data_IF_386636970279
#
_entry.id   IF_386636970279
#
_cell.length_a   1.000
_cell.length_b   1.000
_cell.length_c   1.000
_cell.angle_alpha   90.00
_cell.angle_beta   90.00
_cell.angle_gamma   90.00
#
_symmetry.space_group_name_H-M   'P 1'
#
loop_
_entity.id
_entity.type
_entity.pdbx_description
1 polymer ?
#
# COMPACT_ATOMS: atom_id res chain seq x y z
N UNK A 1 1.81 26.86 -9.34
CA UNK A 1 1.93 26.22 -7.36
C UNK A 1 1.96 24.89 -7.68
N UNK A 2 1.38 24.26 -8.03
CA UNK A 2 1.29 22.50 -7.99
C UNK A 2 2.76 22.00 -8.31
N UNK A 3 2.66 22.31 -9.88
CA UNK A 3 4.32 22.21 -10.67
C UNK A 3 5.41 22.60 -9.78
N UNK A 4 5.43 23.68 -9.29
CA UNK A 4 6.38 23.86 -7.84
C UNK A 4 6.81 23.36 -6.47
N UNK A 5 5.12 22.56 -6.58
CA UNK A 5 5.22 21.75 -5.01
C UNK A 5 6.03 20.23 -5.56
N UNK A 6 5.31 19.73 -6.63
CA UNK A 6 6.00 18.47 -7.28
C UNK A 6 7.94 18.72 -7.84
N UNK A 7 7.96 19.55 -8.11
CA UNK A 7 9.57 20.10 -8.14
C UNK A 7 10.18 20.15 -6.88
N UNK A 8 9.95 20.92 -5.88
CA UNK A 8 10.22 21.08 -4.39
C UNK A 8 10.05 19.44 -3.55
N UNK A 9 9.13 18.61 -4.22
CA UNK A 9 8.72 17.34 -3.44
C UNK A 9 10.57 16.48 -3.98
N UNK A 10 10.72 16.52 -5.10
CA UNK A 10 11.85 16.15 -5.93
C UNK A 10 13.39 16.08 -5.15
N UNK A 11 13.29 17.35 -4.06
CA UNK A 11 15.12 17.82 -3.78
C UNK A 11 15.04 16.83 -2.48
N UNK A 12 14.34 16.20 -1.84
CA UNK A 12 14.30 15.10 -1.22
C UNK A 12 13.40 14.16 -1.37
N UNK A 13 13.63 13.01 -2.05
CA UNK A 13 12.64 11.99 -3.02
C UNK A 13 12.44 11.10 -1.57
N UNK A 14 13.08 10.63 -0.96
CA UNK A 14 12.63 10.08 0.08
C UNK A 14 11.18 10.67 1.12
N UNK A 15 11.21 11.59 1.54
CA UNK A 15 9.95 12.18 1.69
C UNK A 15 8.84 12.76 0.89
N UNK A 16 9.09 12.93 -0.25
CA UNK A 16 8.67 13.61 -1.35
C UNK A 16 6.74 13.39 -1.09
N UNK A 17 6.52 11.95 -1.34
CA UNK A 17 4.99 11.82 -1.08
C UNK A 17 4.59 12.27 0.03
N UNK A 18 5.05 12.42 1.11
CA UNK A 18 4.48 12.91 2.60
C UNK A 18 4.32 14.38 2.47
N UNK A 19 5.58 14.81 1.79
CA UNK A 19 5.14 16.48 1.42
C UNK A 19 4.20 17.14 0.46
N UNK A 20 4.31 16.03 -0.36
CA UNK A 20 2.86 16.58 -0.96
C UNK A 20 1.89 16.27 -0.72
N UNK A 21 1.05 15.20 0.09
CA UNK A 21 0.37 14.55 0.73
C UNK A 21 -0.04 15.66 1.81
N UNK A 22 0.69 16.20 2.59
CA UNK A 22 0.31 17.30 3.43
C UNK A 22 0.35 18.58 3.24
N UNK A 23 0.95 19.26 2.01
CA UNK A 23 0.27 20.85 1.26
C UNK A 23 -1.02 20.30 0.41
N UNK A 24 -0.79 19.20 -0.04
CA UNK A 24 -2.11 18.75 -1.13
C UNK A 24 -3.69 19.17 -0.24
N UNK A 25 -3.62 18.13 1.22
CA UNK A 25 -4.84 18.35 2.02
C UNK A 25 -4.72 19.81 2.57
N UNK A 26 -4.07 20.84 3.12
CA UNK A 26 -3.52 21.61 3.33
C UNK A 26 -4.17 22.93 2.54
N UNK A 27 -4.22 22.77 1.21
CA UNK A 27 -4.59 23.21 0.12
C UNK A 27 -6.01 23.31 -0.16
N UNK A 28 -6.55 21.67 -0.06
CA UNK A 28 -8.04 20.82 0.13
C UNK A 28 -8.70 21.94 1.22
N UNK A 29 -8.17 21.44 2.61
CA UNK A 29 -8.79 22.18 3.32
C UNK A 29 -9.30 23.54 3.47
N UNK A 30 -8.12 24.62 3.28
CA UNK A 30 -8.10 26.45 2.95
C UNK A 30 -9.20 26.32 1.73
N UNK A 31 -9.02 25.71 0.75
CA UNK A 31 -10.41 25.88 -0.75
C UNK A 31 -11.91 25.28 -0.59
N UNK A 32 -11.76 24.45 0.36
CA UNK A 32 -12.99 23.74 0.21
C UNK A 32 -14.41 24.64 0.12
N UNK A 33 -14.70 25.79 1.57
CA UNK A 33 -15.73 26.51 0.82
C UNK A 33 -15.54 27.86 -0.09
N UNK A 34 -14.53 28.12 -0.40
CA UNK A 34 -14.59 28.69 -1.79
C UNK A 34 -14.59 28.25 -2.85
N UNK A 35 -14.29 26.68 -3.07
CA UNK A 35 -14.26 26.04 -4.36
C UNK A 35 -15.90 26.16 -4.32
N UNK A 36 -16.87 25.88 -3.50
CA UNK A 36 -18.49 25.63 -3.68
C UNK A 36 -19.14 26.86 -4.04
N UNK A 37 -18.50 28.25 -3.93
CA UNK A 37 -18.81 29.30 -4.10
C UNK A 37 -18.27 30.25 -5.55
N UNK A 38 -16.92 29.60 -5.50
CA UNK A 38 -16.22 30.43 -6.67
C UNK A 38 -15.86 28.89 -7.78
N UNK A 39 -16.45 28.57 -9.11
CA UNK A 39 -16.45 27.90 -10.15
C UNK A 39 -15.12 27.97 -10.39
N UNK A 40 -14.17 28.81 -10.17
CA UNK A 40 -13.19 29.06 -11.07
C UNK A 40 -11.63 28.18 -10.08
N UNK A 41 -12.25 28.19 -8.64
CA UNK A 41 -11.61 27.33 -7.71
C UNK A 41 -11.82 25.88 -7.55
N UNK A 42 -12.61 25.85 -8.20
CA UNK A 42 -12.67 23.73 -8.42
C UNK A 42 -12.59 23.50 -8.82
N UNK A 43 -11.74 24.23 -10.03
CA UNK A 43 -10.43 22.71 -10.37
C UNK A 43 -9.46 22.55 -10.02
N UNK A 44 -9.19 23.62 -9.31
CA UNK A 44 -7.92 23.68 -8.94
C UNK A 44 -8.14 22.61 -7.10
N UNK A 45 -9.00 22.75 -6.69
CA UNK A 45 -9.46 21.94 -5.40
C UNK A 45 -9.37 20.49 -6.16
N UNK A 46 -10.27 20.15 -7.31
CA UNK A 46 -10.10 19.14 -8.00
C UNK A 46 -8.82 18.16 -7.89
N UNK A 47 -7.98 19.29 -8.78
CA UNK A 47 -6.81 19.03 -9.20
C UNK A 47 -5.94 18.18 -8.04
N UNK A 48 -5.87 18.95 -6.70
CA UNK A 48 -5.27 18.97 -5.57
C UNK A 48 -5.55 18.12 -4.59
N UNK A 49 -7.47 17.24 -5.20
CA UNK A 49 -8.04 16.13 -4.48
C UNK A 49 -7.27 14.74 -5.49
N UNK A 50 -7.52 15.28 -6.63
CA UNK A 50 -6.57 13.67 -7.53
C UNK A 50 -4.93 13.85 -7.11
N UNK A 51 -4.08 15.05 -7.01
CA UNK A 51 -2.38 14.52 -6.50
C UNK A 51 -2.65 14.23 -4.95
N UNK A 52 -3.52 14.30 -4.26
CA UNK A 52 -3.63 14.43 -2.67
C UNK A 52 -3.67 12.83 -3.19
N UNK A 53 -4.59 12.08 -3.59
CA UNK A 53 -4.96 10.93 -3.88
C UNK A 53 -3.58 9.78 -4.18
N UNK A 54 -3.20 10.31 -5.20
CA UNK A 54 -1.88 9.70 -5.57
C UNK A 54 -0.85 10.00 -5.29
N UNK A 55 -0.85 10.52 -4.13
CA UNK A 55 0.39 10.84 -2.95
C UNK A 55 -0.01 10.31 -1.71
N UNK A 56 -0.95 10.03 -1.41
CA UNK A 56 -1.65 9.16 -0.72
C UNK A 56 -0.77 7.43 -0.78
N UNK A 57 -1.99 7.00 -2.24
CA UNK A 57 -1.15 5.43 -2.74
C UNK A 57 -0.26 5.27 -2.54
N UNK A 58 0.54 6.37 -3.12
CA UNK A 58 2.20 5.49 -3.57
C UNK A 58 2.72 5.72 -1.81
N UNK A 59 2.42 7.11 -0.96
CA UNK A 59 2.90 6.80 0.52
C UNK A 59 2.83 5.34 0.72
N UNK A 60 1.27 4.95 0.87
CA UNK A 60 0.81 3.85 1.29
C UNK A 60 1.47 2.45 0.85
N UNK A 61 1.44 2.30 -0.55
CA UNK A 61 2.43 1.61 -0.85
C UNK A 61 4.07 1.50 -0.94
N UNK A 62 4.05 2.36 -0.96
CA UNK A 62 5.87 1.84 -0.53
C UNK A 62 5.78 1.69 1.38
N UNK A 63 4.90 1.98 1.92
CA UNK A 63 5.11 1.46 3.84
C UNK A 63 4.48 0.24 3.29
N UNK A 64 3.33 -0.30 2.32
CA UNK A 64 3.21 -1.81 2.95
C UNK A 64 4.14 -3.08 2.15
N UNK A 65 4.96 -1.69 1.08
CA UNK A 65 5.84 -3.07 0.21
C UNK A 65 6.94 -2.85 1.84
N UNK A 66 7.60 -2.41 2.19
CA UNK A 66 8.55 -1.89 2.67
C UNK A 66 8.41 -3.42 3.66
N UNK A 67 7.07 -3.19 4.64
CA UNK A 67 6.81 -4.45 5.67
C UNK A 67 6.71 -5.51 4.99
N UNK A 68 5.76 -6.08 4.10
CA UNK A 68 6.04 -7.22 3.30
C UNK A 68 6.48 -7.94 2.06
N UNK A 69 7.93 -6.67 1.75
CA UNK A 69 8.47 -7.35 0.37
C UNK A 69 9.08 -8.30 0.25
N UNK A 70 8.92 -9.33 1.36
CA UNK A 70 9.17 -10.87 1.21
C UNK A 70 8.11 -11.54 0.16
N UNK A 71 6.74 -11.29 0.59
CA UNK A 71 5.63 -11.48 0.13
C UNK A 71 5.37 -11.19 -1.15
N UNK A 72 5.43 -10.18 -1.78
CA UNK A 72 5.30 -9.51 -2.70
C UNK A 72 6.48 -9.73 -3.83
N UNK A 73 8.08 -9.82 -3.39
CA UNK A 73 8.85 -10.22 -3.92
C UNK A 73 8.41 -12.04 -4.26
N UNK A 74 8.02 -12.68 -3.50
CA UNK A 74 7.33 -14.06 -3.91
C UNK A 74 6.14 -14.25 -5.08
N UNK A 75 5.20 -13.00 -4.78
CA UNK A 75 4.23 -12.82 -5.57
C UNK A 75 4.74 -12.65 -7.22
N UNK A 76 5.51 -11.62 -7.45
CA UNK A 76 6.03 -10.97 -8.60
C UNK A 76 7.07 -12.41 -9.24
N UNK A 77 7.26 -12.77 -8.89
CA UNK A 77 8.32 -14.43 -9.27
C UNK A 77 7.24 -15.07 -10.01
N UNK A 78 6.37 -15.70 -9.07
CA UNK A 78 5.11 -16.06 -9.83
C UNK A 78 4.58 -15.23 -11.08
N UNK A 79 4.04 -14.06 -11.12
CA UNK A 79 3.66 -13.64 -12.12
C UNK A 79 4.70 -13.27 -13.33
N UNK A 80 5.99 -13.12 -12.96
CA UNK A 80 6.67 -12.77 -13.86
C UNK A 80 6.81 -14.05 -14.70
N UNK A 81 6.75 -15.46 -13.89
CA UNK A 81 7.28 -17.20 -14.90
C UNK A 81 5.89 -17.54 -15.76
N UNK A 82 4.86 -16.60 -14.88
CA UNK A 82 3.26 -16.96 -15.81
C UNK A 82 3.13 -16.67 -17.08
N UNK A 83 4.00 -15.52 -17.44
CA UNK A 83 4.15 -15.38 -18.70
C UNK A 83 5.13 -16.22 -19.86
N UNK A 84 5.52 -17.43 -19.17
CA UNK A 84 6.81 -18.09 -19.64
C UNK A 84 6.62 -19.42 -19.39
N UNK A 85 5.86 -19.86 -18.70
CA UNK A 85 5.67 -21.20 -18.17
C UNK A 85 4.58 -21.81 -17.61
N UNK A 86 3.92 -22.70 -17.54
CA UNK A 86 2.62 -23.25 -17.08
C UNK A 86 2.51 -23.07 -15.91
N UNK A 87 0.98 -22.51 -14.96
CA UNK A 87 0.92 -22.24 -13.81
C UNK A 87 1.36 -23.87 -12.64
N UNK A 88 1.27 -25.13 -13.07
CA UNK A 88 1.43 -26.48 -12.96
C UNK A 88 3.06 -26.45 -12.53
N UNK A 89 4.06 -25.81 -13.56
CA UNK A 89 5.06 -25.80 -13.48
C UNK A 89 5.95 -24.94 -12.37
N UNK A 90 5.00 -23.92 -12.03
CA UNK A 90 5.94 -23.22 -10.72
C UNK A 90 6.20 -23.86 -9.78
N UNK A 91 5.27 -24.36 -9.31
CA UNK A 91 5.79 -25.08 -8.16
C UNK A 91 7.34 -25.66 -8.08
N UNK A 92 7.70 -26.24 -9.54
CA UNK A 92 9.29 -26.94 -9.53
C UNK A 92 10.41 -26.12 -10.00
N UNK A 93 10.16 -24.62 -10.23
CA UNK A 93 10.77 -23.36 -10.20
C UNK A 93 12.09 -23.24 -8.58
N UNK A 94 12.73 -22.80 -8.99
CA UNK A 94 13.99 -22.50 -7.62
C UNK A 94 13.24 -21.89 -6.82
N UNK A 95 13.10 -22.00 -5.77
CA UNK A 95 12.67 -20.71 -4.82
C UNK A 95 11.07 -20.45 -4.59
N UNK A 96 10.55 -21.64 -5.50
CA UNK A 96 8.73 -21.53 -5.51
C UNK A 96 8.65 -22.59 -5.36
N UNK A 97 8.98 -23.38 -4.93
CA UNK A 97 8.59 -24.77 -3.95
C UNK A 97 7.27 -24.52 -3.23
N UNK A 98 6.33 -25.36 -2.98
CA UNK A 98 5.64 -25.40 -2.05
C UNK A 98 6.07 -25.40 -0.60
N UNK A 99 7.45 -25.82 -0.07
CA UNK A 99 7.90 -25.41 0.63
C UNK A 99 9.07 -24.29 1.22
N UNK A 100 9.44 -23.58 -0.19
CA UNK A 100 9.73 -22.07 -0.59
C UNK A 100 8.07 -21.41 0.18
N UNK A 101 7.39 -20.94 -0.19
CA UNK A 101 5.98 -20.82 0.30
C UNK A 101 5.52 -20.99 1.91
N UNK A 102 5.31 -22.10 1.94
CA UNK A 102 5.25 -22.19 3.56
C UNK A 102 6.64 -21.39 4.42
N UNK A 103 7.63 -21.43 3.94
CA UNK A 103 8.63 -20.69 5.03
C UNK A 103 8.47 -18.88 4.61
N UNK A 104 8.26 -18.72 3.92
CA UNK A 104 7.55 -17.17 3.37
C UNK A 104 6.47 -17.15 4.04
N UNK A 105 5.45 -17.89 4.60
CA UNK A 105 3.96 -17.47 4.84
C UNK A 105 4.53 -17.56 6.70
N UNK A 106 5.47 -18.09 7.07
CA UNK A 106 5.56 -18.00 8.27
C UNK A 106 6.29 -17.18 8.94
N UNK A 107 7.37 -17.03 7.87
CA UNK A 107 8.24 -15.73 8.00
C UNK A 107 7.52 -14.51 8.67
N UNK A 108 6.13 -14.07 8.03
CA UNK A 108 5.40 -12.84 7.59
C UNK A 108 4.80 -13.10 8.75
N UNK A 109 3.71 -14.62 8.89
CA UNK A 109 2.71 -14.45 10.00
C UNK A 109 3.15 -14.65 11.64
N UNK A 110 4.30 -15.42 11.70
CA UNK A 110 4.91 -15.11 12.97
C UNK A 110 5.11 -13.44 13.42
N UNK A 111 5.12 -12.85 12.70
CA UNK A 111 5.45 -11.36 13.12
C UNK A 111 4.34 -10.23 12.54
N UNK A 112 3.28 -10.62 12.48
CA UNK A 112 2.01 -9.78 11.43
C UNK A 112 1.60 -8.84 12.09
N UNK A 113 1.71 -8.81 13.57
CA UNK A 113 1.03 -7.89 15.13
C UNK A 113 1.87 -6.83 14.65
N UNK A 114 3.79 -7.37 14.75
CA UNK A 114 4.47 -5.89 14.69
C UNK A 114 4.72 -5.36 13.47
N UNK A 115 4.11 -5.60 12.27
CA UNK A 115 4.54 -5.32 10.90
C UNK A 115 3.17 -4.72 10.82
N UNK A 116 2.18 -4.68 11.48
CA UNK A 116 1.11 -4.01 11.64
C UNK A 116 1.51 -2.73 11.85
N UNK A 117 1.93 -2.98 13.33
CA UNK A 117 2.59 -1.87 14.25
C UNK A 117 3.46 -0.66 13.54
N UNK A 118 4.39 -1.46 12.94
CA UNK A 118 5.48 -0.69 12.29
C UNK A 118 4.99 -0.06 11.16
N UNK A 119 3.87 -0.37 10.26
CA UNK A 119 3.28 0.14 9.66
C UNK A 119 2.70 1.15 10.13
N UNK A 120 1.67 1.15 10.93
CA UNK A 120 1.54 2.16 11.72
C UNK A 120 2.12 3.05 12.31
N UNK A 121 2.99 2.94 13.23
CA UNK A 121 4.00 3.64 13.36
C UNK A 121 4.83 4.76 12.11
N UNK A 122 5.01 4.02 10.67
CA UNK A 122 6.03 4.40 9.79
C UNK A 122 4.76 6.03 9.02
N UNK A 123 3.57 5.51 8.84
CA UNK A 123 2.71 6.41 8.62
C UNK A 123 2.70 7.86 9.28
N UNK A 124 2.84 7.45 10.84
CA UNK A 124 2.43 8.54 11.94
C UNK A 124 4.28 9.53 11.83
N UNK A 125 5.50 8.63 11.76
CA UNK A 125 6.63 9.19 11.81
C UNK A 125 7.04 10.47 11.16
N UNK A 126 6.20 10.65 10.46
CA UNK A 126 7.03 11.70 9.84
C UNK A 126 5.38 12.68 8.99
N UNK A 127 4.46 13.25 9.47
CA UNK A 127 2.94 13.04 10.00
C UNK A 127 2.94 14.47 10.41
N UNK A 128 2.64 15.29 10.04
CA UNK A 128 2.49 16.40 10.56
C UNK A 128 1.07 16.82 11.58
N UNK A 129 0.35 16.78 10.03
CA UNK A 129 -1.30 17.10 10.34
C UNK A 129 -1.44 15.51 10.94
N UNK A 130 -1.85 15.17 12.56
CA UNK A 130 -2.29 14.40 12.88
C UNK A 130 -3.60 13.42 12.60
N UNK A 131 -4.38 15.17 12.13
CA UNK A 131 -5.95 14.73 11.75
C UNK A 131 -6.30 14.11 10.56
N UNK A 132 -4.93 13.25 9.82
CA UNK A 132 -5.17 12.91 8.42
C UNK A 132 -5.07 11.52 8.54
N UNK A 133 -4.36 10.68 10.13
CA UNK A 133 -3.63 9.71 10.34
C UNK A 133 -4.66 8.91 10.29
N UNK A 134 -6.10 9.34 10.96
CA UNK A 134 -7.21 7.94 10.73
C UNK A 134 -7.49 7.54 9.91
N UNK A 135 -7.91 8.44 8.53
CA UNK A 135 -7.95 8.11 7.11
C UNK A 135 -7.05 7.54 6.10
N UNK A 136 -5.61 8.06 6.56
CA UNK A 136 -4.79 7.18 5.96
C UNK A 136 -4.67 5.32 6.17
N UNK A 137 -4.25 5.21 7.57
CA UNK A 137 -4.58 4.08 8.31
C UNK A 137 -5.61 3.51 8.05
N UNK A 138 -6.49 4.04 7.58
CA UNK A 138 -7.47 2.77 6.82
C UNK A 138 -7.72 2.83 5.30
N UNK A 139 -7.23 3.66 4.30
CA UNK A 139 -6.61 3.35 3.56
C UNK A 139 -5.51 2.54 3.36
N UNK A 140 -4.69 2.41 4.11
CA UNK A 140 -3.63 1.81 4.42
C UNK A 140 -4.24 0.54 4.88
N UNK A 141 -5.03 0.23 5.63
CA UNK A 141 -5.40 -1.54 5.82
C UNK A 141 -6.31 -2.09 5.06
N UNK A 142 -7.15 -0.80 4.24
CA UNK A 142 -7.55 -1.65 2.61
C UNK A 142 -6.91 -2.14 1.77
N UNK A 143 -5.75 -1.12 1.56
CA UNK A 143 -4.54 -1.73 0.39
C UNK A 143 -3.87 -2.52 0.82
N UNK A 144 -3.36 -2.59 1.72
CA UNK A 144 -3.10 -3.96 2.09
C UNK A 144 -3.46 -5.29 2.04
N UNK A 145 -5.22 -5.33 2.27
CA UNK A 145 -6.05 -6.44 2.16
C UNK A 145 -6.10 -6.67 0.68
N UNK A 146 -6.51 -5.46 -0.49
CA UNK A 146 -6.52 -5.96 -1.71
C UNK A 146 -5.31 -6.51 -2.61
N UNK A 147 -4.09 -6.59 -1.87
CA UNK A 147 -3.34 -6.69 -2.53
C UNK A 147 -2.70 -8.21 -1.60
N UNK A 148 -3.00 -8.43 -0.42
CA UNK A 148 -3.12 -9.53 0.49
C UNK A 148 -4.20 -10.85 -0.70
N UNK A 149 -5.15 -10.22 -0.75
CA UNK A 149 -6.62 -10.80 -1.57
C UNK A 149 -5.70 -11.08 -2.95
N UNK A 150 -5.04 -10.33 -3.94
CA UNK A 150 -4.51 -10.76 -5.15
C UNK A 150 -3.63 -12.01 -5.15
N UNK A 151 -2.77 -11.62 -3.62
CA UNK A 151 -1.94 -12.62 -3.33
C UNK A 151 -2.14 -14.01 -3.29
N UNK A 152 -3.15 -14.08 -2.21
CA UNK A 152 -3.82 -15.25 -1.92
C UNK A 152 -4.61 -16.20 -3.29
N UNK A 153 -5.67 -15.54 -4.25
CA UNK A 153 -5.72 -15.71 -5.47
C UNK A 153 -4.80 -16.42 -6.49
N UNK A 154 -3.29 -15.72 -6.20
CA UNK A 154 -2.42 -16.16 -7.05
C UNK A 154 -2.00 -17.61 -6.44
N UNK A 155 -1.67 -17.69 -5.04
CA UNK A 155 -1.41 -19.01 -4.27
C UNK A 155 -2.65 -19.73 -4.51
N UNK A 156 -3.59 -19.40 -4.66
CA UNK A 156 -4.57 -20.65 -5.05
C UNK A 156 -4.57 -21.55 -6.48
N UNK A 157 -4.17 -20.91 -7.30
CA UNK A 157 -3.97 -20.73 -8.47
C UNK A 157 -3.20 -21.59 -9.26
N UNK A 158 -1.48 -21.72 -8.13
CA UNK A 158 -0.30 -22.18 -8.06
C UNK A 158 -0.31 -23.19 -7.27
N UNK A 159 -0.45 -23.28 -5.97
CA UNK A 159 -0.74 -24.13 -5.12
C UNK A 159 -2.14 -24.40 -4.44
N UNK A 160 -2.77 -25.34 -4.66
CA UNK A 160 -4.29 -25.64 -4.59
C UNK A 160 -4.24 -26.45 -3.23
N UNK A 161 -3.43 -27.27 -2.93
CA UNK A 161 -3.64 -27.98 -2.08
C UNK A 161 -2.74 -27.43 -0.51
N UNK A 162 -2.56 -25.98 -0.74
CA UNK A 162 -1.74 -25.00 0.48
C UNK A 162 -3.45 -24.19 1.08
N UNK A 163 -2.90 -24.10 2.37
CA UNK A 163 -3.97 -23.42 2.83
C UNK A 163 -2.92 -22.15 3.20
N UNK A 164 -3.45 -21.16 3.10
CA UNK A 164 -3.21 -19.85 3.79
C UNK A 164 -4.18 -19.05 4.33
N UNK A 165 -3.94 -18.12 5.23
CA UNK A 165 -5.03 -17.55 6.23
C UNK A 165 -5.69 -16.87 4.83
N UNK A 166 -6.57 -16.46 5.17
CA UNK A 166 -8.01 -16.22 4.82
C UNK A 166 -7.85 -14.52 4.88
N UNK A 167 -8.43 -13.79 3.94
CA UNK A 167 -8.64 -12.34 3.55
C UNK A 167 -9.29 -12.20 5.49
N UNK A 168 -10.38 -12.44 5.40
CA UNK A 168 -11.28 -12.55 6.60
C UNK A 168 -10.23 -12.84 7.58
N UNK A 169 -9.40 -13.98 8.07
CA UNK A 169 -8.27 -13.95 9.51
C UNK A 169 -7.29 -12.60 9.48
N UNK A 170 -6.95 -12.17 8.42
CA UNK A 170 -6.14 -11.42 8.53
C UNK A 170 -6.94 -9.57 8.28
N UNK A 171 -7.64 -9.53 8.39
CA UNK A 171 -8.73 -8.32 8.35
C UNK A 171 -9.26 -8.25 10.16
N UNK A 172 -9.23 -9.44 10.59
CA UNK A 172 -9.77 -9.36 11.78
C UNK A 172 -8.03 -9.00 12.46
N UNK A 173 -7.19 -9.39 12.27
CA UNK A 173 -5.97 -8.79 13.06
C UNK A 173 -5.71 -7.24 12.51
N UNK A 174 -6.09 -6.92 11.50
CA UNK A 174 -5.89 -5.70 11.28
C UNK A 174 -6.78 -4.85 11.96
N UNK A 175 -7.90 -5.30 12.77
CA UNK A 175 -8.86 -4.48 13.41
C UNK A 175 -8.79 -4.70 14.72
N UNK A 176 -7.71 -5.33 15.23
CA UNK A 176 -6.82 -5.47 17.09
C UNK A 176 -6.31 -4.45 16.68
N UNK A 177 -5.79 -3.72 16.33
CA UNK A 177 -4.84 -2.12 16.35
C UNK A 177 -5.45 -1.32 16.54
#
# INVERSE_FOLDING_TARGET
MFATLEKLAQTDPKYADIFLLENYAAFQNSLYDLANVVPTLAKFYHQASEAYEQACTRHISMIIYYQFERLFQFARKIEDLMFTISAEEIPFQLGLSKMDLRKMLKSILSGVDKSIAAMYKKLQKNLTSEELLPSLWDKCKKEFLDKYDSFAQLVAKIYPTETIPSVSEIRDLLASM
#
